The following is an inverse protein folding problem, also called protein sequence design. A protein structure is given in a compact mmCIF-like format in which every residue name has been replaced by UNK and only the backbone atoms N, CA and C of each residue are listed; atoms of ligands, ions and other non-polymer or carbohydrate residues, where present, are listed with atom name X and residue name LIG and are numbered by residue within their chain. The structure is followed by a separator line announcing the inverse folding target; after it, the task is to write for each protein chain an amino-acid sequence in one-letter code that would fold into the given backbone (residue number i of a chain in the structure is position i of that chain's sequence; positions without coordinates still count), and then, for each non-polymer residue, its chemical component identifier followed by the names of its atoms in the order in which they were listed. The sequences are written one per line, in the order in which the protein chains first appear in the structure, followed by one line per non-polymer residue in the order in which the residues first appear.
data_IF_919030441511
#
_entry.id   IF_919030441511
#
_cell.length_a   1.000
_cell.length_b   1.000
_cell.length_c   1.000
_cell.angle_alpha   90.00
_cell.angle_beta   90.00
_cell.angle_gamma   90.00
#
_symmetry.space_group_name_H-M   'P 1'
#
loop_
_entity.id
_entity.type
_entity.pdbx_description
1 polymer ?
#
# COMPACT_ATOMS: atom_id res chain seq x y z
N UNK A 1 -7.91 6.22 -20.19
CA UNK A 1 -7.67 6.10 -18.10
C UNK A 1 -6.69 6.04 -17.58
N UNK A 2 -5.94 6.97 -17.11
CA UNK A 2 -4.81 7.03 -16.13
C UNK A 2 -4.78 6.25 -15.26
N UNK A 3 -4.06 5.41 -14.61
CA UNK A 3 -4.26 4.65 -13.42
C UNK A 3 -3.35 5.65 -11.91
N UNK A 4 -4.10 5.56 -11.27
CA UNK A 4 -3.27 6.92 -10.28
C UNK A 4 -3.21 5.79 -8.72
N UNK A 5 -2.29 6.17 -7.74
CA UNK A 5 -2.14 5.44 -6.54
C UNK A 5 -3.47 5.71 -5.89
N UNK A 6 -4.61 6.69 -5.94
CA UNK A 6 -5.36 5.54 -5.20
C UNK A 6 -6.40 4.34 -5.87
N UNK A 7 -6.12 4.27 -7.09
CA UNK A 7 -6.50 2.85 -7.68
C UNK A 7 -6.23 1.44 -7.30
N UNK A 8 -4.98 1.76 -6.52
CA UNK A 8 -4.27 0.31 -6.00
C UNK A 8 -4.07 0.63 -4.74
N UNK A 9 -4.02 1.76 -4.03
CA UNK A 9 -3.27 1.89 -3.01
C UNK A 9 -4.47 1.11 -2.01
N UNK A 10 -4.36 0.53 -1.20
CA UNK A 10 -5.10 -0.30 0.02
C UNK A 10 -4.65 0.28 0.81
N UNK A 11 -6.04 1.20 1.90
CA UNK A 11 -6.04 1.88 2.71
C UNK A 11 -6.78 1.52 4.00
N UNK A 12 -5.65 1.14 5.00
CA UNK A 12 -6.36 0.96 6.66
C UNK A 12 -6.43 1.86 7.06
N UNK A 13 -7.78 1.71 7.85
CA UNK A 13 -7.74 2.65 9.12
C UNK A 13 -6.69 1.96 10.25
N UNK A 14 -6.31 2.61 11.08
CA UNK A 14 -5.69 2.96 12.54
C UNK A 14 -6.27 0.85 12.77
N UNK A 15 -7.44 1.08 13.50
CA UNK A 15 -8.11 -0.14 14.30
C UNK A 15 -7.77 -1.17 13.35
N UNK A 16 -7.46 -1.50 11.80
CA UNK A 16 -7.19 -2.82 10.55
C UNK A 16 -5.80 -3.01 11.03
N UNK A 17 -5.10 -1.59 10.99
CA UNK A 17 -3.35 -2.03 11.03
C UNK A 17 -3.09 -2.48 12.22
N UNK A 18 -3.81 -2.49 13.89
CA UNK A 18 -3.14 -2.80 14.76
C UNK A 18 -3.56 -4.38 14.90
N UNK A 19 -4.61 -4.82 14.05
CA UNK A 19 -4.90 -6.25 13.97
C UNK A 19 -3.79 -7.22 13.03
N UNK A 20 -3.32 -6.30 12.17
CA UNK A 20 -2.26 -6.98 11.05
C UNK A 20 -0.90 -7.31 12.19
N UNK A 21 -1.02 -9.01 11.46
CA UNK A 21 0.05 -9.50 12.41
C UNK A 21 1.18 -8.85 11.76
N UNK A 22 3.00 -9.11 12.52
CA UNK A 22 4.33 -8.04 12.06
C UNK A 22 4.26 -8.30 10.33
N UNK A 23 4.45 -9.77 10.23
CA UNK A 23 4.73 -9.77 8.59
C UNK A 23 3.89 -9.57 7.75
N UNK A 24 2.50 -9.37 8.00
CA UNK A 24 1.47 -8.09 7.39
C UNK A 24 1.66 -6.92 7.19
N UNK A 25 2.44 -6.22 8.23
CA UNK A 25 2.59 -4.62 8.32
C UNK A 25 3.99 -4.56 7.16
N UNK A 26 4.71 -5.49 7.41
CA UNK A 26 6.04 -5.89 6.47
C UNK A 26 5.55 -5.86 4.79
N UNK A 27 4.74 -6.77 4.87
CA UNK A 27 4.30 -6.68 3.34
C UNK A 27 3.45 -5.40 3.23
N UNK A 28 3.12 -5.22 3.79
CA UNK A 28 1.82 -3.91 3.53
C UNK A 28 2.65 -2.83 2.72
N UNK A 29 3.47 -2.63 4.10
CA UNK A 29 4.98 -1.45 3.70
C UNK A 29 5.58 -1.74 2.27
N UNK A 30 5.80 -2.81 2.25
CA UNK A 30 7.20 -3.21 1.11
C UNK A 30 5.62 -3.15 -0.97
N UNK A 31 4.66 -3.71 -0.68
CA UNK A 31 3.49 -3.38 -1.65
C UNK A 31 3.02 -1.99 -2.04
N UNK A 32 3.20 -1.00 -1.11
CA UNK A 32 2.97 0.43 -1.50
C UNK A 32 3.58 1.05 -1.29
N UNK A 33 5.05 0.67 -1.48
CA UNK A 33 6.49 1.57 -1.75
C UNK A 33 6.52 1.42 -2.92
N UNK A 34 6.62 0.01 -3.23
CA UNK A 34 6.59 -0.47 -4.43
C UNK A 34 6.02 0.48 -5.84
N UNK A 35 4.53 0.22 -5.50
CA UNK A 35 3.23 0.81 -6.06
C UNK A 35 3.61 2.11 -6.16
N UNK A 36 4.44 3.22 -5.28
CA UNK A 36 4.68 4.27 -5.31
C UNK A 36 5.87 4.80 -6.42
N UNK A 37 6.66 3.64 -6.21
CA UNK A 37 7.97 3.99 -7.15
C UNK A 37 6.76 3.54 -8.54
N UNK A 38 6.62 2.41 -8.83
CA UNK A 38 6.25 2.22 -10.16
C UNK A 38 5.39 3.27 -10.73
N UNK A 39 4.16 4.38 -10.28
CA UNK A 39 3.53 5.20 -10.29
C UNK A 39 4.47 6.39 -10.93
N UNK A 40 5.28 6.68 -9.87
CA UNK A 40 6.88 7.82 -10.11
C UNK A 40 7.23 7.65 -10.89
N UNK A 41 7.88 6.34 -11.48
CA UNK A 41 8.42 6.00 -12.74
C UNK A 41 8.18 5.83 -14.25
N UNK A 42 6.32 6.71 -14.64
CA UNK A 42 5.63 6.37 -15.15
C UNK A 42 5.63 7.53 -15.85
#
# INVERSE_FOLDING_TARGET
ELVTFEDVAVLLSREEWDKLAPGQRELYRNVMADTYELLTSL
#
